data_IF_614853890250
#
_entry.id   IF_614853890250
#
_cell.length_a   1.000
_cell.length_b   1.000
_cell.length_c   1.000
_cell.angle_alpha   90.00
_cell.angle_beta   90.00
_cell.angle_gamma   90.00
#
_symmetry.space_group_name_H-M   'P 1'
#
loop_
_entity.id
_entity.type
_entity.pdbx_description
1 polymer ?
#
# COMPACT_ATOMS: atom_id res chain seq x y z
N UNK A 1 25.38 -21.03 -11.31
CA UNK A 1 25.35 -19.40 -11.13
C UNK A 1 24.62 -18.35 -11.21
N UNK A 2 23.86 -17.98 -10.13
CA UNK A 2 22.97 -16.63 -10.26
C UNK A 2 23.81 -15.47 -10.22
N UNK A 3 23.67 -14.93 -11.31
CA UNK A 3 24.08 -13.66 -11.35
C UNK A 3 23.42 -12.48 -10.20
N UNK A 4 24.21 -11.75 -9.45
CA UNK A 4 23.41 -10.98 -8.28
C UNK A 4 22.68 -9.70 -8.73
N UNK A 5 21.15 -10.37 -9.09
CA UNK A 5 20.29 -9.43 -8.89
C UNK A 5 20.18 -8.16 -8.51
N UNK A 6 21.46 -7.13 -8.49
CA UNK A 6 21.51 -5.89 -7.57
C UNK A 6 19.64 -4.85 -8.09
N UNK A 7 19.87 -4.73 -6.91
CA UNK A 7 18.35 -3.81 -6.69
C UNK A 7 18.88 -2.55 -7.26
N UNK A 8 18.51 -1.37 -8.14
CA UNK A 8 18.92 -0.34 -9.04
C UNK A 8 19.47 0.47 -8.05
N UNK A 9 18.28 0.51 -6.81
CA UNK A 9 18.37 1.76 -6.03
C UNK A 9 19.98 1.08 -5.31
N UNK A 10 20.09 0.29 -4.84
CA UNK A 10 21.68 -0.19 -3.96
C UNK A 10 22.49 0.26 -5.24
N UNK A 11 22.47 -0.42 -6.26
CA UNK A 11 23.84 -0.05 -6.92
C UNK A 11 23.91 1.81 -7.07
N UNK A 12 22.62 2.42 -7.07
CA UNK A 12 23.42 3.95 -7.25
C UNK A 12 23.54 4.36 -5.78
N UNK A 13 23.13 3.46 -4.82
CA UNK A 13 23.58 4.28 -3.42
C UNK A 13 25.91 3.61 -3.63
N UNK A 14 25.60 2.40 -4.07
CA UNK A 14 27.10 1.82 -4.40
C UNK A 14 27.94 2.99 -4.45
N UNK A 15 27.45 3.65 -6.10
CA UNK A 15 28.33 4.26 -7.19
C UNK A 15 28.02 5.69 -6.66
N UNK A 16 27.26 6.65 -6.28
CA UNK A 16 26.85 7.62 -5.85
C UNK A 16 25.98 7.93 -4.19
N UNK A 17 27.49 7.57 -3.33
CA UNK A 17 26.30 7.68 -2.06
C UNK A 17 26.09 9.11 -1.22
N UNK A 18 25.82 10.10 -2.14
CA UNK A 18 25.32 11.44 -1.82
C UNK A 18 24.10 11.80 -2.79
N UNK A 19 23.33 10.85 -3.72
CA UNK A 19 22.08 10.84 -4.26
C UNK A 19 21.10 11.56 -2.92
N UNK A 20 19.96 12.34 -3.72
CA UNK A 20 19.12 12.83 -3.24
C UNK A 20 17.92 11.80 -3.17
N UNK A 21 17.54 10.98 -1.94
CA UNK A 21 16.57 10.28 -1.92
C UNK A 21 15.38 10.32 -2.48
N UNK A 22 15.01 11.80 -2.96
CA UNK A 22 14.15 11.87 -4.01
C UNK A 22 14.50 11.58 -5.62
N UNK A 23 15.93 11.13 -6.02
CA UNK A 23 16.41 10.95 -7.42
C UNK A 23 16.86 9.37 -7.12
N UNK A 24 16.43 8.50 -6.08
CA UNK A 24 17.07 7.42 -5.77
C UNK A 24 15.81 6.42 -6.40
N UNK A 25 16.04 5.51 -7.15
CA UNK A 25 14.33 4.61 -7.51
C UNK A 25 13.90 3.97 -6.39
N UNK A 26 12.61 4.56 -6.50
CA UNK A 26 11.80 3.99 -5.36
C UNK A 26 11.80 3.02 -4.89
N UNK A 27 11.75 2.48 -3.32
CA UNK A 27 11.61 1.13 -3.11
C UNK A 27 10.46 0.31 -3.36
N UNK A 28 10.94 -1.16 -3.41
CA UNK A 28 10.00 -1.86 -3.37
C UNK A 28 8.78 -1.27 -2.36
N UNK A 29 7.10 -1.50 -2.98
CA UNK A 29 6.13 -1.51 -2.30
C UNK A 29 5.38 -2.60 -2.02
N UNK A 30 5.53 -2.70 -0.36
CA UNK A 30 5.13 -4.13 -0.41
C UNK A 30 3.67 -3.64 0.27
N UNK A 31 2.52 -4.47 -0.21
CA UNK A 31 1.28 -4.56 -0.70
C UNK A 31 0.69 -5.88 -0.28
N UNK A 32 0.30 -6.47 1.11
CA UNK A 32 -0.19 -7.89 1.73
C UNK A 32 -1.42 -7.84 2.15
N UNK A 33 -2.27 -8.57 2.71
CA UNK A 33 -3.12 -9.52 3.81
C UNK A 33 -2.73 -10.15 4.55
N UNK A 34 -2.47 -9.87 6.27
CA UNK A 34 -1.83 -10.90 7.08
C UNK A 34 -2.90 -11.57 7.23
N UNK A 35 -2.56 -12.75 8.53
CA UNK A 35 -3.05 -13.62 8.94
C UNK A 35 -4.66 -13.29 9.67
N UNK A 36 -4.89 -12.50 10.67
CA UNK A 36 -5.54 -11.67 11.13
C UNK A 36 -6.48 -10.75 10.05
N UNK A 37 -6.17 -10.40 8.54
CA UNK A 37 -7.35 -9.93 7.66
C UNK A 37 -6.85 -8.64 7.50
N UNK A 38 -5.38 -7.66 8.44
CA UNK A 38 -5.50 -6.75 8.28
C UNK A 38 -4.42 -6.40 6.79
N UNK A 39 -4.76 -5.51 6.34
CA UNK A 39 -4.05 -4.82 5.22
C UNK A 39 -2.90 -3.85 5.27
N UNK A 40 -1.70 -4.59 5.05
CA UNK A 40 -0.12 -3.91 5.09
C UNK A 40 0.26 -3.40 3.54
N UNK A 41 0.73 -1.64 4.02
CA UNK A 41 1.10 -0.83 2.72
C UNK A 41 2.63 -0.44 3.23
N UNK A 42 4.06 -0.81 2.71
CA UNK A 42 5.31 -0.46 3.53
C UNK A 42 6.38 0.14 2.59
N UNK A 43 6.68 1.04 2.73
CA UNK A 43 8.21 1.44 2.00
C UNK A 43 9.18 1.59 2.74
N UNK A 44 10.10 1.30 3.28
CA UNK A 44 11.22 2.00 3.72
C UNK A 44 11.34 3.41 4.39
N UNK A 45 10.81 4.70 5.29
CA UNK A 45 10.54 3.99 6.63
C UNK A 45 8.97 4.08 6.55
N UNK A 46 8.41 3.58 6.06
CA UNK A 46 7.11 4.08 6.13
C UNK A 46 6.30 2.44 6.44
N UNK A 47 5.36 2.70 7.09
CA UNK A 47 4.64 0.82 7.51
C UNK A 47 3.16 1.93 7.40
N UNK A 48 2.05 1.18 6.59
CA UNK A 48 0.75 1.89 7.13
C UNK A 48 -0.19 0.10 7.42
N UNK A 49 -0.71 -0.07 8.52
CA UNK A 49 -1.58 -1.23 8.94
C UNK A 49 -2.86 -0.75 8.45
N UNK A 50 -4.12 -1.35 7.72
CA UNK A 50 -5.00 -1.31 7.47
C UNK A 50 -6.09 -2.38 8.22
N UNK A 51 -6.91 -1.41 9.21
CA UNK A 51 -7.63 -2.75 10.04
C UNK A 51 -8.76 -2.80 9.05
N UNK A 52 -9.50 -4.15 9.47
CA UNK A 52 -10.81 -4.33 8.38
C UNK A 52 -12.00 -4.13 9.24
N UNK A 53 -12.90 -3.26 8.37
CA UNK A 53 -14.01 -2.92 8.97
C UNK A 53 -15.39 -4.09 8.54
N UNK A 54 -15.93 -4.23 9.74
CA UNK A 54 -17.32 -5.25 9.21
C UNK A 54 -17.95 -4.64 7.77
N UNK A 55 -18.28 -5.87 7.10
CA UNK A 55 -19.15 -5.52 5.86
C UNK A 55 -20.60 -4.86 6.19
N UNK A 56 -20.48 -3.51 5.77
CA UNK A 56 -22.11 -3.16 5.73
C UNK A 56 -22.50 -3.72 4.35
N UNK A 57 -23.69 -4.69 4.55
CA UNK A 57 -24.32 -4.79 2.85
C UNK A 57 -25.07 -4.07 2.12
N UNK A 58 -24.73 -3.65 1.07
CA UNK A 58 -25.07 -2.44 -0.19
C UNK A 58 -25.13 -3.23 -1.41
N UNK A 59 -25.35 -2.89 -2.64
CA UNK A 59 -25.39 -3.17 -4.09
C UNK A 59 -24.74 -2.03 -4.53
N UNK A 60 -24.58 -0.97 -4.22
CA UNK A 60 -23.81 0.11 -4.81
C UNK A 60 -22.30 -0.51 -5.03
N UNK A 61 -21.69 0.09 -6.57
CA UNK A 61 -20.43 -0.65 -6.65
C UNK A 61 -19.55 0.62 -6.23
N UNK A 62 -18.12 0.05 -5.92
CA UNK A 62 -17.29 0.90 -5.09
C UNK A 62 -16.09 1.05 -5.80
N UNK A 63 -14.93 1.75 -5.51
CA UNK A 63 -13.83 2.14 -6.10
C UNK A 63 -12.60 1.18 -5.47
N UNK A 64 -12.22 0.25 -5.41
CA UNK A 64 -10.76 0.17 -4.57
C UNK A 64 -9.97 1.24 -4.99
N UNK A 65 -9.21 1.91 -3.67
CA UNK A 65 -8.25 2.76 -4.03
C UNK A 65 -6.84 2.31 -3.71
N UNK A 66 -6.56 1.07 -4.30
CA UNK A 66 -5.11 0.11 -4.76
C UNK A 66 -5.17 0.41 -6.41
N UNK A 67 -6.33 -0.65 -6.33
CA UNK A 67 -5.98 -0.77 -7.89
C UNK A 67 -7.02 0.43 -8.63
N UNK A 68 -7.33 1.21 -8.22
CA UNK A 68 -8.25 2.21 -8.91
C UNK A 68 -9.65 1.70 -10.32
N UNK A 69 -9.63 0.08 -9.48
CA UNK A 69 -11.12 -0.69 -10.71
C UNK A 69 -12.12 -0.06 -9.62
N UNK A 70 -13.62 -0.08 -10.25
CA UNK A 70 -14.95 -0.13 -9.99
C UNK A 70 -14.94 -1.44 -9.70
N UNK A 71 -15.71 -1.96 -8.79
CA UNK A 71 -15.82 -3.52 -8.60
C UNK A 71 -17.53 -3.42 -7.71
N UNK A 72 -18.00 -4.80 -7.34
CA UNK A 72 -18.92 -4.95 -6.83
C UNK A 72 -18.63 -4.49 -5.19
N UNK A 73 -19.62 -4.84 -4.70
CA UNK A 73 -19.49 -4.10 -3.39
C UNK A 73 -18.88 -5.55 -2.48
N UNK A 74 -19.27 -6.99 -3.23
CA UNK A 74 -18.71 -8.07 -2.67
C UNK A 74 -17.76 -8.64 -2.29
N UNK A 75 -16.96 -7.58 -3.68
CA UNK A 75 -15.34 -8.07 -3.90
C UNK A 75 -14.69 -7.08 -3.45
N UNK A 76 -14.96 -5.86 -2.29
CA UNK A 76 -14.55 -5.22 -1.84
C UNK A 76 -14.48 -5.12 -0.19
N UNK A 77 -13.64 -4.19 0.41
CA UNK A 77 -14.07 -4.83 1.82
C UNK A 77 -13.36 -3.03 2.61
N UNK A 78 -13.95 -2.56 3.71
CA UNK A 78 -14.00 -1.11 4.05
C UNK A 78 -12.54 -1.08 4.87
N UNK A 79 -11.43 -0.35 5.17
CA UNK A 79 -10.44 -0.65 6.04
C UNK A 79 -10.55 1.09 6.52
N UNK A 80 -9.92 0.70 7.92
CA UNK A 80 -9.61 2.23 8.66
C UNK A 80 -8.12 1.94 8.48
N UNK A 81 -7.27 2.98 8.75
CA UNK A 81 -6.10 3.37 9.52
C UNK A 81 -6.29 4.71 10.19
N UNK A 82 -4.68 4.44 11.23
CA UNK A 82 -4.51 5.79 12.05
C UNK A 82 -4.11 7.10 11.25
N UNK A 83 -4.27 8.20 11.92
CA UNK A 83 -3.42 9.26 10.99
C UNK A 83 -3.16 10.19 11.96
N UNK A 84 -1.47 10.10 11.51
CA UNK A 84 -0.38 11.05 12.51
C UNK A 84 0.02 10.71 13.71
N UNK A 85 0.75 11.17 14.87
CA UNK A 85 1.28 9.98 15.82
C UNK A 85 0.73 10.40 16.86
N UNK A 86 -0.52 10.89 17.23
CA UNK A 86 -1.44 10.99 18.21
C UNK A 86 -2.54 9.32 17.72
N UNK A 87 -2.64 9.15 16.87
CA UNK A 87 -3.27 7.53 16.98
C UNK A 87 -5.01 7.95 16.67
N UNK A 88 -5.87 9.25 17.23
CA UNK A 88 -6.92 9.58 17.47
C UNK A 88 -7.48 9.90 16.13
N UNK A 89 -6.57 10.28 14.73
CA UNK A 89 -7.81 10.28 13.90
C UNK A 89 -8.00 9.08 12.80
N UNK A 90 -9.04 9.02 12.58
CA UNK A 90 -9.28 7.95 11.57
C UNK A 90 -9.58 8.24 10.10
N UNK A 91 -8.54 7.12 9.26
CA UNK A 91 -9.15 7.30 7.85
C UNK A 91 -9.75 6.10 7.24
N UNK A 92 -10.36 6.23 6.40
CA UNK A 92 -11.29 4.80 6.01
C UNK A 92 -10.68 4.56 4.30
N UNK A 93 -10.97 3.47 3.45
CA UNK A 93 -10.23 3.52 2.17
C UNK A 93 -11.33 2.17 2.03
N UNK A 94 -11.52 2.23 0.58
CA UNK A 94 -11.88 0.84 0.34
C UNK A 94 -11.03 -0.21 -0.88
N UNK A 95 -10.57 -1.12 -0.52
CA UNK A 95 -9.72 -2.17 -1.05
C UNK A 95 -10.58 -3.44 -1.56
N UNK A 96 -9.64 -3.81 -2.03
CA UNK A 96 -10.02 -5.50 -2.92
C UNK A 96 -9.56 -5.94 -1.82
N UNK A 97 -11.13 -7.78 -1.52
CA UNK A 97 -10.88 -8.39 -0.48
C UNK A 97 -9.97 -9.37 -0.83
N UNK A 98 -9.69 -9.62 -2.26
CA UNK A 98 -8.51 -10.40 -3.14
C UNK A 98 -6.89 -9.53 -3.00
N UNK A 99 -6.53 -8.98 -2.02
CA UNK A 99 -5.60 -8.71 -1.66
C UNK A 99 -3.94 -8.83 -3.07
N UNK A 100 -4.09 -10.06 -3.17
CA UNK A 100 -3.02 -10.83 -3.59
C UNK A 100 -3.38 -10.20 -5.13
N UNK A 101 -3.93 -10.65 -5.90
CA UNK A 101 -4.72 -10.21 -6.93
C UNK A 101 -4.42 -8.88 -7.09
N UNK A 102 -5.13 -7.95 -6.29
CA UNK A 102 -5.03 -6.83 -6.28
C UNK A 102 -3.39 -6.20 -6.43
N UNK A 103 -2.35 -6.62 -5.45
CA UNK A 103 -1.09 -6.47 -5.87
C UNK A 103 -0.54 -6.45 -7.06
N UNK A 104 -1.00 -7.39 -7.47
CA UNK A 104 -0.70 -7.55 -9.26
C UNK A 104 -1.08 -6.52 -10.69
N UNK A 105 -1.91 -6.02 -9.58
CA UNK A 105 -2.75 -4.66 -10.70
C UNK A 105 -2.50 -3.20 -10.07
N UNK A 106 -2.23 -3.08 -9.13
CA UNK A 106 -2.14 -1.44 -7.83
C UNK A 106 -0.60 -1.10 -9.07
N UNK A 107 -0.63 0.11 -9.51
CA UNK A 107 0.45 0.75 -9.38
C UNK A 107 1.11 1.22 -8.26
N UNK A 108 2.66 1.30 -7.86
CA UNK A 108 3.35 1.24 -6.84
C UNK A 108 3.21 2.70 -6.48
N UNK A 109 3.04 3.64 -7.64
CA UNK A 109 2.69 5.14 -7.26
C UNK A 109 2.10 5.25 -6.50
N UNK A 110 0.82 4.22 -6.30
CA UNK A 110 -0.44 4.34 -6.25
C UNK A 110 -0.32 4.26 -4.55
N UNK A 111 0.25 3.26 -4.08
CA UNK A 111 0.77 2.33 -3.26
C UNK A 111 1.15 3.71 -2.55
N UNK A 112 2.02 4.32 -2.52
CA UNK A 112 3.34 5.19 -2.18
C UNK A 112 2.24 6.37 -1.93
N UNK A 113 1.07 7.17 -2.68
CA UNK A 113 -0.05 7.90 -2.23
C UNK A 113 -0.64 7.22 -1.29
N UNK A 114 -1.27 6.24 -1.20
CA UNK A 114 -2.39 5.54 -0.26
C UNK A 114 -1.00 5.94 1.50
N UNK A 115 -0.22 5.37 0.99
CA UNK A 115 1.05 5.22 2.34
C UNK A 115 1.44 6.88 2.60
N UNK A 116 1.37 7.85 2.30
CA UNK A 116 1.50 8.87 2.47
C UNK A 116 0.54 9.70 3.29
N UNK A 117 -0.92 8.99 2.99
CA UNK A 117 -1.75 9.16 3.82
C UNK A 117 -2.15 9.21 5.38
N UNK A 118 -1.23 8.10 5.66
CA UNK A 118 -1.06 7.98 7.29
C UNK A 118 -0.60 9.43 7.88
N UNK A 119 0.16 10.18 7.33
CA UNK A 119 1.04 11.04 8.26
C UNK A 119 0.44 12.40 8.44
N UNK A 120 -0.74 12.59 7.19
CA UNK A 120 -1.35 14.13 7.21
C UNK A 120 -2.39 14.33 8.04
#
# INVERSE_FOLDING_TARGET
MSEPSFDERELILELFPGTDPDLLPPGEVLYYRDKEGKVHIAEEPLEMVLEPLEATPSTAPVLCEACLRQMSRASVQFFRFSVGPSGRRWRYVTLCRDTAQCNGLAEPRRLRELLRRSII
#
